data_IF_959198379820
#
_entry.id   IF_959198379820
#
_cell.length_a   1.000
_cell.length_b   1.000
_cell.length_c   1.000
_cell.angle_alpha   90.00
_cell.angle_beta   90.00
_cell.angle_gamma   90.00
#
_symmetry.space_group_name_H-M   'P 1'
#
loop_
_entity.id
_entity.type
_entity.pdbx_description
1 polymer ?
#
# COMPACT_ATOMS: atom_id res chain seq x y z
N UNK A 1 3.44 0.67 -17.67
CA UNK A 1 2.76 0.58 -16.64
C UNK A 1 1.54 -0.60 -16.48
N UNK A 2 0.70 0.17 -16.96
CA UNK A 2 -0.67 -0.46 -17.40
C UNK A 2 -0.80 -2.22 -18.01
N UNK A 3 0.14 -2.75 -18.42
CA UNK A 3 0.13 -3.98 -18.93
C UNK A 3 0.33 -5.08 -17.54
N UNK A 4 1.50 -4.60 -16.93
CA UNK A 4 1.56 -5.44 -15.81
C UNK A 4 0.88 -5.13 -14.78
N UNK A 5 0.31 -3.59 -14.58
CA UNK A 5 -1.09 -3.77 -13.52
C UNK A 5 -2.15 -4.64 -13.81
N UNK A 6 -2.63 -4.56 -14.83
CA UNK A 6 -3.94 -5.64 -15.86
C UNK A 6 -3.10 -7.09 -15.47
N UNK A 7 -2.35 -7.31 -15.32
CA UNK A 7 -1.85 -8.59 -15.71
C UNK A 7 -2.47 -9.12 -13.98
N UNK A 8 -1.77 -8.03 -12.92
CA UNK A 8 -1.74 -8.44 -11.65
C UNK A 8 -3.50 -8.27 -10.96
N UNK A 9 -3.85 -7.57 -11.75
CA UNK A 9 -5.59 -7.39 -11.30
C UNK A 9 -6.59 -9.06 -11.92
N UNK A 10 -5.92 -9.58 -12.91
CA UNK A 10 -6.32 -10.51 -13.36
C UNK A 10 -6.26 -11.77 -12.99
N UNK A 11 -5.03 -12.34 -12.82
CA UNK A 11 -4.68 -13.62 -11.90
C UNK A 11 -5.43 -12.98 -10.44
N UNK A 12 -5.69 -11.82 -9.80
CA UNK A 12 -6.10 -12.12 -8.48
C UNK A 12 -7.78 -12.40 -8.86
N UNK A 13 -8.21 -12.13 -9.83
CA UNK A 13 -9.73 -12.56 -10.14
C UNK A 13 -9.83 -13.89 -10.39
N UNK A 14 -8.77 -15.01 -10.29
CA UNK A 14 -8.75 -16.24 -10.09
C UNK A 14 -8.82 -17.08 -8.67
N UNK A 15 -8.40 -16.06 -7.69
CA UNK A 15 -8.70 -16.07 -6.17
C UNK A 15 -10.14 -16.15 -5.38
N UNK A 16 -10.10 -16.53 -4.51
CA UNK A 16 -11.35 -16.04 -3.65
C UNK A 16 -11.57 -15.02 -3.68
N UNK A 17 -13.00 -14.87 -3.31
CA UNK A 17 -12.97 -13.11 -2.58
C UNK A 17 -12.62 -12.97 -1.01
N UNK A 18 -12.69 -11.69 -0.80
CA UNK A 18 -12.63 -11.59 0.70
C UNK A 18 -10.86 -11.57 1.15
N UNK A 19 -10.36 -10.99 0.32
CA UNK A 19 -8.55 -11.01 0.25
C UNK A 19 -8.08 -9.62 0.57
N UNK A 20 -6.95 -9.66 1.45
CA UNK A 20 -5.92 -8.48 1.67
C UNK A 20 -5.35 -8.40 0.83
N UNK A 21 -4.90 -7.73 0.11
CA UNK A 21 -4.28 -6.85 -1.10
C UNK A 21 -3.10 -5.94 -0.68
N UNK A 22 -1.44 -6.93 -0.95
CA UNK A 22 -0.41 -6.59 -0.37
C UNK A 22 0.61 -6.29 -1.86
N UNK A 23 0.79 -5.25 -1.48
CA UNK A 23 1.93 -4.39 -2.90
C UNK A 23 2.95 -3.57 -2.28
N UNK A 24 3.72 -3.79 -2.78
CA UNK A 24 5.82 -3.05 -2.78
C UNK A 24 5.87 -2.29 -3.73
N UNK A 25 6.17 -1.21 -3.58
CA UNK A 25 6.64 -0.29 -4.43
C UNK A 25 5.63 -0.31 -5.49
N UNK A 26 6.08 -0.54 -6.86
CA UNK A 26 5.70 -0.69 -8.05
C UNK A 26 4.28 -1.87 -8.26
N UNK A 27 4.51 -2.79 -7.30
CA UNK A 27 3.44 -3.95 -6.65
C UNK A 27 1.92 -2.92 -6.08
N UNK A 28 2.29 -1.51 -5.31
CA UNK A 28 1.00 -0.56 -5.21
C UNK A 28 0.04 -0.54 -6.32
N UNK A 29 0.23 -0.90 -7.20
CA UNK A 29 -0.37 -0.18 -8.31
C UNK A 29 -1.72 -1.62 -8.09
N UNK A 30 -1.59 -2.56 -8.91
CA UNK A 30 -2.39 -3.60 -8.95
C UNK A 30 -3.07 -3.77 -7.39
N UNK A 31 -2.11 -4.00 -6.53
CA UNK A 31 -2.66 -3.92 -4.75
C UNK A 31 -4.10 -3.06 -4.65
N UNK A 32 -3.87 -2.04 -4.86
CA UNK A 32 -4.63 -0.69 -4.26
C UNK A 32 -5.61 -0.19 -5.47
N UNK A 33 -5.43 -0.87 -6.72
CA UNK A 33 -6.87 -1.02 -7.43
C UNK A 33 -7.60 -2.36 -7.09
N UNK A 34 -6.95 -3.11 -6.87
CA UNK A 34 -8.36 -4.66 -6.63
C UNK A 34 -8.84 -4.04 -4.99
N UNK A 35 -7.87 -3.43 -3.84
CA UNK A 35 -8.65 -3.21 -2.62
C UNK A 35 -9.69 -2.32 -2.66
N UNK A 36 -9.34 -1.51 -3.99
CA UNK A 36 -10.83 -0.04 -4.11
C UNK A 36 -11.91 -0.34 -5.04
N UNK A 37 -11.49 -1.21 -6.07
CA UNK A 37 -12.18 -1.92 -6.87
C UNK A 37 -13.10 -3.04 -6.77
N UNK A 38 -12.41 -4.36 -6.04
CA UNK A 38 -13.17 -5.71 -6.10
C UNK A 38 -14.25 -5.85 -5.25
N UNK A 39 -15.04 -6.35 -5.30
CA UNK A 39 -16.15 -6.16 -4.28
C UNK A 39 -15.08 -7.48 -2.68
N UNK A 40 -16.30 -7.13 -1.87
CA UNK A 40 -15.31 -8.12 -0.84
C UNK A 40 -13.38 -8.13 -0.72
N UNK A 41 -13.36 -6.90 -1.21
CA UNK A 41 -11.46 -6.95 -0.38
C UNK A 41 -11.40 -6.64 0.95
N UNK A 42 -10.95 -7.01 1.94
CA UNK A 42 -10.55 -6.89 3.59
C UNK A 42 -9.61 -6.55 3.78
N UNK A 43 -8.78 -5.97 3.42
CA UNK A 43 -7.96 -4.54 3.68
C UNK A 43 -6.88 -4.76 2.72
N UNK A 44 -6.16 -3.29 2.96
CA UNK A 44 -4.76 -2.90 2.06
C UNK A 44 -3.46 -2.91 2.70
N UNK A 45 -2.32 -3.15 2.37
CA UNK A 45 -1.21 -3.24 2.78
C UNK A 45 -0.10 -2.49 1.57
N UNK A 46 -0.15 -1.35 1.87
CA UNK A 46 0.57 -0.45 0.72
C UNK A 46 2.28 -0.15 1.23
N UNK A 47 3.19 -0.61 0.67
CA UNK A 47 4.71 -0.50 1.16
C UNK A 47 4.89 0.08 0.01
N UNK A 48 6.12 1.55 0.22
CA UNK A 48 6.45 2.44 -0.12
C UNK A 48 6.06 3.04 -1.62
N UNK A 49 4.86 2.88 -1.60
CA UNK A 49 4.13 3.99 -2.48
C UNK A 49 2.38 3.50 -2.47
N UNK A 50 1.54 4.77 -2.59
CA UNK A 50 0.42 4.88 -2.77
C UNK A 50 -0.36 5.59 -4.17
N UNK A 51 -1.34 5.47 -4.36
CA UNK A 51 -1.55 6.68 -5.79
C UNK A 51 -3.04 7.36 -4.97
N UNK A 52 -3.17 8.51 -5.31
CA UNK A 52 -4.22 9.30 -4.60
C UNK A 52 -5.56 8.74 -4.90
N UNK A 53 -6.91 9.12 -4.61
CA UNK A 53 -8.14 8.48 -4.32
C UNK A 53 -9.09 9.79 -5.18
N UNK A 54 -8.38 10.77 -5.58
CA UNK A 54 -9.18 11.77 -6.58
C UNK A 54 -7.88 12.14 -7.73
N UNK A 55 -8.47 12.85 -8.93
CA UNK A 55 -7.87 13.09 -9.77
C UNK A 55 -7.78 12.35 -11.04
N UNK A 56 -6.90 12.54 -11.63
CA UNK A 56 -5.90 11.50 -12.92
C UNK A 56 -5.82 10.07 -12.59
N UNK A 57 -4.99 10.33 -12.03
CA UNK A 57 -4.29 9.03 -11.71
C UNK A 57 -5.33 7.96 -10.54
N UNK A 58 -6.35 8.40 -9.80
CA UNK A 58 -7.35 7.78 -9.15
C UNK A 58 -8.00 6.47 -9.47
N UNK A 59 -8.04 5.50 -9.21
CA UNK A 59 -8.64 4.29 -9.18
C UNK A 59 -10.55 4.02 -8.80
N UNK A 60 -10.63 5.46 -8.16
CA UNK A 60 -12.20 6.08 -7.69
C UNK A 60 -12.05 6.75 -6.11
N UNK A 61 -13.03 6.38 -5.26
CA UNK A 61 -12.81 7.20 -3.84
C UNK A 61 -12.51 5.72 -3.18
N UNK A 62 -11.36 5.42 -1.98
CA UNK A 62 -11.60 4.58 -1.03
C UNK A 62 -12.87 4.01 -0.32
N UNK A 63 -13.16 2.62 -0.76
CA UNK A 63 -14.06 2.08 -0.21
C UNK A 63 -14.27 1.87 1.24
N UNK A 64 -15.91 1.95 1.42
CA UNK A 64 -16.44 2.25 3.04
C UNK A 64 -16.07 0.44 3.43
N UNK A 65 -15.19 0.65 4.78
CA UNK A 65 -15.15 -0.51 5.82
C UNK A 65 -14.10 -1.53 4.97
N UNK A 66 -13.01 -0.46 4.08
CA UNK A 66 -12.17 -1.10 3.34
C UNK A 66 -10.75 -0.92 4.12
N UNK A 67 -10.37 -1.43 5.20
CA UNK A 67 -9.30 -0.73 5.97
C UNK A 67 -7.89 -1.02 5.72
N UNK A 68 -6.60 0.16 5.73
CA UNK A 68 -5.46 0.19 4.80
C UNK A 68 -4.74 1.08 5.74
N UNK A 69 -2.90 0.05 5.42
CA UNK A 69 -2.17 0.83 5.99
C UNK A 69 -0.93 0.96 5.20
N UNK A 70 -0.68 2.22 4.83
CA UNK A 70 0.98 2.54 4.04
C UNK A 70 1.22 2.77 4.98
N UNK A 71 3.08 2.50 4.40
CA UNK A 71 4.16 2.07 4.64
C UNK A 71 5.36 2.74 4.43
N UNK A 72 5.90 3.91 4.44
CA UNK A 72 7.02 4.06 3.75
C UNK A 72 8.26 5.29 4.79
N UNK A 73 9.11 5.55 3.98
CA UNK A 73 10.30 5.99 4.98
C UNK A 73 10.30 7.37 4.73
N UNK A 74 10.34 8.24 5.79
CA UNK A 74 10.00 9.76 6.23
C UNK A 74 10.60 10.67 4.53
N UNK A 75 12.05 10.25 4.63
CA UNK A 75 13.08 11.04 3.50
C UNK A 75 12.88 10.15 2.52
N UNK A 76 12.42 9.21 1.91
CA UNK A 76 12.61 8.25 1.07
C UNK A 76 12.08 9.54 -0.53
N UNK A 77 12.98 9.26 -1.33
CA UNK A 77 12.95 10.70 -2.37
C UNK A 77 11.74 10.25 -3.38
N UNK A 78 11.58 8.97 -3.62
CA UNK A 78 10.59 8.36 -3.98
C UNK A 78 9.11 8.54 -3.13
N UNK A 79 8.71 7.78 -2.30
CA UNK A 79 7.74 8.17 -1.55
C UNK A 79 7.37 9.20 -1.11
N UNK A 80 8.41 10.17 -0.67
CA UNK A 80 7.97 11.38 0.00
C UNK A 80 8.44 12.31 -0.70
N UNK A 81 9.51 12.37 -1.71
CA UNK A 81 9.97 12.94 -2.78
C UNK A 81 9.19 13.71 -4.21
N UNK A 82 8.52 12.48 -4.01
CA UNK A 82 7.37 12.28 -5.65
C UNK A 82 6.21 12.58 -5.32
N UNK A 83 5.73 12.72 -4.46
CA UNK A 83 4.43 12.76 -3.75
C UNK A 83 3.36 11.79 -3.54
N UNK A 84 3.63 10.78 -3.34
CA UNK A 84 3.14 9.25 -2.78
C UNK A 84 3.07 9.71 -1.22
N UNK A 85 3.58 10.62 -0.54
CA UNK A 85 3.40 10.81 1.05
C UNK A 85 1.72 12.06 1.04
N UNK A 86 1.87 12.27 0.35
CA UNK A 86 0.70 13.51 -0.26
C UNK A 86 -0.62 12.35 -0.39
N UNK A 87 -0.76 11.41 -0.99
CA UNK A 87 -1.41 10.56 -1.79
C UNK A 87 -2.08 9.45 -0.31
N UNK A 88 -0.95 9.18 0.73
CA UNK A 88 -0.98 8.53 1.27
C UNK A 88 -2.33 9.39 2.86
N UNK A 89 -1.16 10.51 2.88
CA UNK A 89 -1.71 11.51 3.63
C UNK A 89 -3.56 11.88 2.96
N UNK A 90 -3.81 11.87 2.20
CA UNK A 90 -5.52 12.00 1.45
C UNK A 90 -6.66 10.78 1.77
N UNK A 91 -5.60 9.26 1.63
CA UNK A 91 -6.41 8.39 1.60
C UNK A 91 -6.68 7.93 3.57
N UNK A 92 -5.15 8.63 4.47
CA UNK A 92 -5.92 8.43 5.59
C UNK A 92 -6.86 9.77 6.26
N UNK A 93 -7.20 10.42 5.18
CA UNK A 93 -7.99 11.57 5.59
C UNK A 93 -9.47 11.63 5.24
N UNK A 94 -9.80 10.01 4.39
CA UNK A 94 -10.88 10.36 3.16
C UNK A 94 -11.37 8.52 3.70
N UNK A 95 -10.61 7.55 4.46
CA UNK A 95 -11.00 6.22 4.52
C UNK A 95 -11.35 5.95 5.93
N UNK A 96 -12.13 5.04 6.38
CA UNK A 96 -12.73 5.00 7.94
C UNK A 96 -11.77 4.55 8.75
N UNK A 97 -11.05 2.94 8.41
CA UNK A 97 -9.83 2.69 8.85
C UNK A 97 -8.42 2.88 8.04
N UNK A 98 -7.83 4.02 8.25
CA UNK A 98 -6.41 4.08 7.71
C UNK A 98 -5.47 4.82 8.30
N UNK A 99 -4.16 3.78 7.98
CA UNK A 99 -3.04 4.30 9.23
C UNK A 99 -1.70 4.72 8.29
N UNK A 100 -1.15 5.78 8.48
CA UNK A 100 0.50 5.99 7.08
C UNK A 100 1.18 5.82 8.35
N UNK A 101 2.32 4.86 8.57
CA UNK A 101 3.61 4.65 9.18
C UNK A 101 4.78 5.26 8.42
N UNK A 102 5.33 6.27 8.89
CA UNK A 102 6.45 7.02 9.00
C UNK A 102 7.41 6.22 9.80
N UNK A 103 8.58 5.31 8.83
CA UNK A 103 9.71 5.08 9.68
C UNK A 103 11.45 6.32 9.08
N UNK A 104 11.84 6.48 10.06
CA UNK A 104 12.55 7.47 10.19
C UNK A 104 14.21 6.58 8.51
N UNK A 105 14.48 7.56 8.25
CA UNK A 105 15.18 6.94 6.89
C UNK A 105 14.89 7.34 5.36
N UNK A 106 15.71 6.84 4.21
CA UNK A 106 15.85 7.89 3.17
C UNK A 106 15.69 6.38 2.14
N UNK A 107 15.50 5.10 2.60
CA UNK A 107 15.24 3.92 1.58
C UNK A 107 14.20 3.63 0.99
N UNK A 108 13.78 3.25 -0.41
CA UNK A 108 12.48 3.11 -0.92
C UNK A 108 12.15 1.27 -0.71
N UNK A 109 12.94 0.54 -0.60
CA UNK A 109 13.19 -0.94 -0.52
C UNK A 109 13.65 -1.49 1.01
N UNK A 110 13.24 -0.57 1.96
CA UNK A 110 13.97 -0.86 3.60
C UNK A 110 13.39 -2.26 3.94
N UNK A 111 12.90 -2.59 3.58
CA UNK A 111 11.81 -4.38 3.87
C UNK A 111 12.42 -5.26 3.07
N UNK A 112 12.77 -5.01 2.28
CA UNK A 112 13.78 -6.16 1.30
C UNK A 112 15.20 -6.31 1.82
N UNK A 113 15.43 -7.70 2.62
CA UNK A 113 16.65 -8.12 3.15
C UNK A 113 17.61 -8.87 2.15
N UNK A 114 17.05 -8.63 1.22
CA UNK A 114 18.11 -8.69 0.30
C UNK A 114 19.13 -7.73 -0.92
N UNK A 115 18.87 -6.53 -0.22
CA UNK A 115 19.07 -5.37 -0.41
C UNK A 115 19.87 -4.45 0.26
N UNK A 116 21.24 -3.93 0.05
CA UNK A 116 21.33 -2.89 0.68
C UNK A 116 21.06 -1.77 1.64
N UNK A 117 19.98 -1.23 0.84
CA UNK A 117 18.75 -0.46 1.61
C UNK A 117 18.04 -1.34 2.95
N UNK A 118 17.97 -2.13 2.96
CA UNK A 118 17.51 -2.83 4.33
C UNK A 118 17.82 -2.45 5.34
N UNK A 119 16.22 -1.93 5.89
CA UNK A 119 16.83 -1.53 7.53
C UNK A 119 15.56 -2.42 8.17
N UNK A 120 16.58 -3.62 9.21
CA UNK A 120 16.24 -4.45 9.78
C UNK A 120 15.18 -4.23 11.27
N UNK A 121 15.78 -3.06 11.90
CA UNK A 121 14.35 -1.98 12.99
C UNK A 121 13.29 -2.18 12.22
N UNK A 122 13.25 -1.30 11.47
CA UNK A 122 12.05 -0.59 10.35
C UNK A 122 11.70 -1.66 10.04
N UNK A 123 12.16 -2.74 9.17
CA UNK A 123 11.36 -3.97 9.27
C UNK A 123 10.81 -4.51 9.77
N UNK A 124 11.12 -5.25 11.23
CA UNK A 124 10.98 -5.76 12.40
C UNK A 124 9.36 -4.97 12.92
N UNK A 125 9.69 -3.82 12.64
CA UNK A 125 8.34 -3.32 13.14
C UNK A 125 7.51 -2.89 12.46
N UNK A 126 7.75 -2.94 10.86
CA UNK A 126 6.36 -3.12 10.11
C UNK A 126 6.02 -4.21 10.01
N UNK A 127 6.64 -5.39 10.25
CA UNK A 127 6.23 -6.70 10.40
C UNK A 127 5.31 -6.97 11.41
N UNK A 128 5.53 -6.05 12.20
CA UNK A 128 4.52 -6.50 13.63
C UNK A 128 3.11 -5.66 13.54
N UNK A 129 3.01 -4.76 12.57
CA UNK A 129 2.08 -3.79 12.49
C UNK A 129 1.03 -4.61 11.19
N UNK A 130 1.83 -5.24 10.20
CA UNK A 130 0.96 -5.96 9.17
C UNK A 130 0.39 -7.08 9.64
N UNK A 131 1.62 -8.12 10.68
CA UNK A 131 0.28 -9.34 11.39
C UNK A 131 -0.39 -8.45 12.49
N UNK A 132 -0.69 -7.87 13.35
CA UNK A 132 -1.72 -7.08 14.28
C UNK A 132 -2.71 -6.29 13.39
N UNK A 133 -2.55 -6.15 11.95
CA UNK A 133 -3.77 -5.59 11.30
C UNK A 133 -4.48 -6.66 10.25
N UNK A 134 -3.69 -7.97 10.35
CA UNK A 134 -3.75 -9.48 9.13
C UNK A 134 -4.87 -9.99 10.66
N UNK A 135 -4.47 -10.17 11.85
CA UNK A 135 -5.28 -10.24 13.03
C UNK A 135 -6.90 -9.93 13.18
N UNK A 136 -6.97 -8.51 13.02
CA UNK A 136 -8.01 -7.70 13.25
C UNK A 136 -9.10 -7.60 11.39
N UNK A 137 -8.11 -8.31 10.23
CA UNK A 137 -9.47 -8.17 9.17
C UNK A 137 -10.05 -9.32 8.47
#
# INVERSE_FOLDING_TARGET
>A
FDDMRERGVRLAGELPPELVYAGYSFGVLPAQKLAQTRPGARGALLFYSCLPVSGEWAFGPWPKGVPVQIHGMDKDPIFAGEGDIDAAREIVAKAEDAELFLYPGDQHYFADSSLPSYDGDATRLLTRRVLAFLNRV
#
